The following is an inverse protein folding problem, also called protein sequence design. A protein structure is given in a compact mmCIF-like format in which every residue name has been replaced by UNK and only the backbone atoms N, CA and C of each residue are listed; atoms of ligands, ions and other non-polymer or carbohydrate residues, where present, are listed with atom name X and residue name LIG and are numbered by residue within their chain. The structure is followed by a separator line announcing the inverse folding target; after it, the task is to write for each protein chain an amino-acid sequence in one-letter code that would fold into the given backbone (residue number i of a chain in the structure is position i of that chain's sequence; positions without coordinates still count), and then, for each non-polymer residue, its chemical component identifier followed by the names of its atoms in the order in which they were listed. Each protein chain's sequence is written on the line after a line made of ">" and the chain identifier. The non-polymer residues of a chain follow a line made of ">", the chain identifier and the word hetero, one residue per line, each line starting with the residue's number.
data_IF_988214471427
#
_entry.id   IF_988214471427
#
_cell.length_a   1.000
_cell.length_b   1.000
_cell.length_c   1.000
_cell.angle_alpha   90.00
_cell.angle_beta   90.00
_cell.angle_gamma   90.00
#
_symmetry.space_group_name_H-M   'P 1'
#
loop_
_entity.id
_entity.type
_entity.pdbx_description
1 polymer ?
#
# COMPACT_ATOMS: atom_id res chain seq x y z
N UNK A 1 -16.28 0.64 -25.66
CA UNK A 1 -16.19 1.38 -24.29
C UNK A 1 -14.22 1.00 -24.05
N UNK A 2 -13.70 1.42 -24.11
CA UNK A 2 -12.41 0.96 -23.45
C UNK A 2 -11.98 -0.03 -22.46
N UNK A 3 -11.18 -1.62 -22.64
CA UNK A 3 -10.77 -1.85 -21.20
C UNK A 3 -10.63 -0.85 -20.45
N UNK A 4 -11.33 -0.47 -19.39
CA UNK A 4 -10.83 -0.29 -18.19
C UNK A 4 -9.85 -0.47 -17.67
N UNK A 5 -8.64 0.03 -17.57
CA UNK A 5 -7.40 -0.43 -16.74
C UNK A 5 -8.02 -0.88 -15.59
N UNK A 6 -8.64 -1.90 -14.90
CA UNK A 6 -8.88 -2.56 -13.64
C UNK A 6 -7.77 -2.94 -12.61
N UNK A 7 -6.71 -2.35 -13.00
CA UNK A 7 -5.34 -2.15 -12.03
C UNK A 7 -4.96 -0.88 -11.54
N UNK A 8 -4.79 -0.40 -12.74
CA UNK A 8 -4.78 1.02 -12.52
C UNK A 8 -6.06 1.77 -11.47
N UNK A 9 -7.16 1.46 -11.74
CA UNK A 9 -8.25 1.97 -10.86
C UNK A 9 -8.99 1.69 -9.64
N UNK A 10 -7.96 0.39 -9.63
CA UNK A 10 -7.55 -0.11 -7.97
C UNK A 10 -6.52 0.81 -7.34
N UNK A 11 -5.41 0.97 -7.98
CA UNK A 11 -4.37 1.81 -7.39
C UNK A 11 -4.65 2.85 -7.02
N UNK A 12 -5.30 3.94 -7.93
CA UNK A 12 -5.92 5.05 -7.25
C UNK A 12 -6.83 5.22 -6.49
N UNK A 13 -8.45 4.26 -6.64
CA UNK A 13 -8.81 4.17 -5.65
C UNK A 13 -8.37 3.97 -4.32
N UNK A 14 -7.45 2.96 -4.08
CA UNK A 14 -6.57 2.77 -2.70
C UNK A 14 -6.02 4.36 -2.04
N UNK A 15 -5.26 5.24 -3.19
CA UNK A 15 -4.24 6.07 -2.71
C UNK A 15 -5.44 6.98 -2.47
N UNK A 16 -6.48 7.13 -2.89
CA UNK A 16 -7.69 8.15 -2.46
C UNK A 16 -8.04 8.01 -1.19
N UNK A 17 -8.23 6.53 -1.02
CA UNK A 17 -8.93 5.90 0.34
C UNK A 17 -7.97 6.13 1.76
N UNK A 18 -7.04 5.83 1.24
CA UNK A 18 -5.70 5.87 2.30
C UNK A 18 -5.65 7.22 2.79
N UNK A 19 -5.44 8.35 1.77
CA UNK A 19 -5.85 9.72 1.80
C UNK A 19 -6.61 10.05 2.97
N UNK A 20 -7.94 9.96 2.76
CA UNK A 20 -8.65 9.97 3.13
C UNK A 20 -9.22 9.21 5.14
N UNK A 21 -8.44 8.15 5.28
CA UNK A 21 -7.98 7.98 6.49
C UNK A 21 -6.69 8.49 7.05
N UNK A 22 -6.04 8.82 6.31
CA UNK A 22 -4.94 9.80 7.33
C UNK A 22 -6.00 11.18 7.53
N UNK A 23 -6.08 11.38 6.97
CA UNK A 23 -7.25 13.46 7.16
C UNK A 23 -8.33 12.78 8.70
N UNK A 24 -8.88 11.32 8.19
CA UNK A 24 -9.77 11.58 8.99
C UNK A 24 -8.92 10.96 10.54
N UNK A 25 -7.81 10.78 10.42
CA UNK A 25 -6.79 10.56 11.84
C UNK A 25 -5.93 11.83 12.31
N UNK A 26 -5.97 12.90 11.69
CA UNK A 26 -5.79 14.23 12.20
C UNK A 26 -4.41 14.37 11.59
N UNK A 27 -3.84 13.54 10.69
CA UNK A 27 -2.43 13.27 9.91
C UNK A 27 -2.63 14.71 9.31
N UNK A 28 -1.43 15.33 8.71
CA UNK A 28 -1.27 16.23 7.92
C UNK A 28 -0.35 15.32 7.07
N UNK A 29 -1.38 15.05 6.09
CA UNK A 29 -0.88 14.40 4.31
C UNK A 29 -1.14 14.85 3.23
N UNK A 30 -0.31 14.42 2.11
CA UNK A 30 -0.27 15.13 0.59
C UNK A 30 0.16 13.97 0.32
N UNK A 31 -0.68 13.82 -1.25
CA UNK A 31 -0.69 13.21 -2.17
C UNK A 31 0.31 13.30 -3.50
N UNK A 32 1.42 12.93 -4.14
CA UNK A 32 2.02 13.14 -4.96
C UNK A 32 1.40 13.09 -6.48
N UNK A 33 2.05 13.64 -7.23
CA UNK A 33 1.19 13.66 -8.50
C UNK A 33 2.07 13.04 -9.99
N UNK A 34 1.94 12.48 -10.72
CA UNK A 34 2.71 12.33 -11.75
C UNK A 34 3.23 10.67 -11.80
N UNK A 35 3.34 10.15 -13.38
CA UNK A 35 3.02 8.79 -13.24
C UNK A 35 4.33 8.11 -13.11
N UNK A 36 5.69 9.46 -12.95
CA UNK A 36 7.05 8.45 -12.58
C UNK A 36 7.20 9.09 -10.47
N UNK A 37 5.85 8.89 -10.04
CA UNK A 37 6.48 8.97 -8.80
C UNK A 37 7.05 7.92 -7.89
N UNK A 38 7.94 7.83 -7.03
CA UNK A 38 8.51 7.10 -6.28
C UNK A 38 7.70 6.59 -5.14
N UNK A 39 6.87 7.98 -4.64
CA UNK A 39 6.03 7.59 -3.14
C UNK A 39 4.73 8.02 -3.66
N UNK A 40 3.62 7.20 -2.95
CA UNK A 40 2.39 8.03 -3.08
C UNK A 40 1.52 9.06 -2.41
N UNK A 41 1.85 8.49 -1.50
CA UNK A 41 1.54 10.14 -0.22
C UNK A 41 2.85 10.14 0.77
N UNK A 42 2.73 11.65 1.32
CA UNK A 42 3.91 11.83 2.29
C UNK A 42 3.17 12.09 3.29
N UNK A 43 3.85 12.11 4.21
CA UNK A 43 2.98 12.52 5.91
C UNK A 43 4.13 13.89 6.24
N UNK A 44 3.51 14.85 6.90
CA UNK A 44 4.34 16.24 6.64
C UNK A 44 4.58 16.38 8.61
N UNK A 45 5.47 16.21 9.23
CA UNK A 45 5.97 16.48 10.79
C UNK A 45 6.35 17.40 11.03
N UNK A 46 7.05 18.29 11.67
CA UNK A 46 7.18 19.76 12.21
C UNK A 46 7.86 20.22 11.50
N UNK A 47 9.14 19.37 11.02
CA UNK A 47 10.13 20.11 11.05
C UNK A 47 9.99 19.89 8.72
N UNK A 48 9.58 18.83 8.27
CA UNK A 48 9.69 18.20 7.39
C UNK A 48 8.41 17.20 6.92
N UNK A 49 8.29 16.75 5.29
CA UNK A 49 8.08 15.73 5.08
C UNK A 49 8.35 14.19 5.15
N UNK A 50 7.96 13.94 6.85
CA UNK A 50 9.21 12.86 7.94
C UNK A 50 8.36 10.98 7.31
N UNK A 51 7.36 10.66 6.50
CA UNK A 51 7.08 9.93 6.15
C UNK A 51 6.70 9.61 5.15
N UNK A 52 7.34 8.20 3.89
CA UNK A 52 7.08 8.09 3.05
C UNK A 52 5.63 7.01 2.97
N UNK A 53 4.66 6.91 1.95
CA UNK A 53 4.26 5.83 1.97
C UNK A 53 3.61 5.78 0.65
N UNK A 54 3.98 4.43 0.08
CA UNK A 54 4.13 3.36 -0.93
C UNK A 54 2.40 2.43 -0.90
N UNK A 55 1.14 2.66 -1.39
CA UNK A 55 0.29 2.19 -1.57
C UNK A 55 -0.06 1.17 -2.33
N UNK A 56 -0.30 -0.46 -1.71
CA UNK A 56 -0.32 -1.43 -2.85
C UNK A 56 -1.70 -2.27 -2.81
N UNK A 57 -2.69 -2.07 -3.64
CA UNK A 57 -3.62 -3.17 -3.63
C UNK A 57 -3.59 -3.83 -4.73
N UNK A 58 -5.03 -4.86 -3.98
CA UNK A 58 -5.24 -6.15 -4.25
C UNK A 58 -6.35 -6.67 -4.20
N UNK A 59 -7.11 -7.65 -5.16
CA UNK A 59 -8.75 -7.00 -5.32
C UNK A 59 -8.92 -8.71 -4.43
N UNK A 60 -8.19 -9.60 -5.18
CA UNK A 60 -8.09 -11.34 -4.85
C UNK A 60 -7.19 -11.89 -3.91
N UNK A 61 -6.27 -11.58 -3.81
CA UNK A 61 -4.96 -12.34 -4.20
C UNK A 61 -4.31 -12.27 -2.53
N UNK A 62 -3.79 -13.01 -1.25
CA UNK A 62 -3.19 -13.33 -0.61
C UNK A 62 -1.82 -12.83 -0.67
N UNK A 63 -1.23 -12.77 -1.90
CA UNK A 63 0.32 -12.56 -2.24
C UNK A 63 0.03 -10.99 -2.61
N UNK A 64 0.70 -10.31 -2.68
CA UNK A 64 1.20 -9.23 -3.00
C UNK A 64 2.78 -8.83 -4.24
N UNK A 65 3.13 -8.62 -5.20
CA UNK A 65 4.38 -8.36 -5.50
C UNK A 65 4.87 -7.01 -5.01
N UNK A 66 6.16 -6.99 -4.19
CA UNK A 66 6.68 -6.29 -3.62
C UNK A 66 8.66 -5.94 -3.86
N UNK A 67 8.43 -6.79 -5.55
CA UNK A 67 9.79 -6.53 -6.17
C UNK A 67 10.25 -4.94 -5.74
N UNK A 68 9.84 -3.73 -6.42
CA UNK A 68 10.23 -2.61 -6.18
C UNK A 68 10.32 -2.02 -4.64
N UNK A 69 9.77 -2.43 -3.76
CA UNK A 69 9.70 -2.39 -2.68
C UNK A 69 11.12 -2.00 -1.80
N UNK A 70 11.89 -0.60 -1.58
CA UNK A 70 13.02 -0.56 -0.97
C UNK A 70 12.56 -0.27 0.09
N UNK A 71 13.71 -1.03 0.94
CA UNK A 71 14.07 -0.35 2.75
C UNK A 71 14.17 0.63 3.08
N UNK A 72 13.62 1.53 3.52
CA UNK A 72 13.74 3.22 4.12
C UNK A 72 13.61 3.14 5.63
N UNK A 73 13.80 3.99 6.09
CA UNK A 73 13.42 4.18 7.93
C UNK A 73 12.41 5.14 7.98
N UNK A 74 11.99 6.17 6.64
CA UNK A 74 10.85 6.62 7.07
C UNK A 74 9.92 6.17 6.46
N UNK A 75 10.07 4.86 5.28
CA UNK A 75 8.84 4.60 4.73
C UNK A 75 8.21 3.03 4.80
N UNK A 76 6.57 3.42 4.69
CA UNK A 76 5.81 2.17 5.16
C UNK A 76 4.98 2.07 3.96
N UNK A 77 4.40 0.54 3.40
CA UNK A 77 3.84 0.17 2.74
C UNK A 77 2.15 -0.33 3.34
N UNK A 78 1.16 0.92 2.40
CA UNK A 78 -0.14 0.47 2.89
C UNK A 78 -0.69 -0.69 2.20
N UNK A 79 -1.05 -1.82 2.42
CA UNK A 79 -1.55 -2.87 1.59
C UNK A 79 -3.38 -2.71 2.15
N UNK A 80 -3.73 -2.63 0.83
CA UNK A 80 -5.15 -2.46 0.40
C UNK A 80 -5.72 -3.40 0.01
N UNK A 81 -6.38 -4.55 0.67
CA UNK A 81 -6.70 -5.66 0.42
C UNK A 81 -8.27 -5.90 0.20
N UNK A 82 -8.74 -5.89 -0.41
CA UNK A 82 -10.50 -5.93 -0.85
C UNK A 82 -11.00 -7.37 -0.94
N UNK A 83 -10.04 -8.24 -0.46
CA UNK A 83 -10.89 -9.79 -0.11
C UNK A 83 -12.05 -9.86 -1.44
N UNK A 84 -11.99 -9.82 -2.85
CA UNK A 84 -13.33 -10.07 -3.17
C UNK A 84 -14.05 -9.08 -3.45
N UNK A 85 -13.97 -7.95 -3.04
CA UNK A 85 -15.50 -6.97 -2.27
C UNK A 85 -15.41 -5.75 -2.94
N UNK A 86 -14.27 -5.56 -3.98
CA UNK A 86 -14.02 -4.51 -4.83
C UNK A 86 -14.77 -3.79 -5.54
N UNK A 87 -15.51 -4.92 -6.57
CA UNK A 87 -16.76 -4.67 -7.53
C UNK A 87 -18.00 -5.17 -6.68
N UNK A 88 -18.46 -4.00 -6.60
CA UNK A 88 -19.67 -4.04 -6.26
C UNK A 88 -21.15 -3.66 -7.02
N UNK A 89 -22.41 -4.30 -6.55
CA UNK A 89 -23.54 -3.80 -7.37
C UNK A 89 -24.06 -2.93 -6.08
N UNK A 90 -23.88 -2.67 -4.67
CA UNK A 90 -24.45 -2.45 -4.02
C UNK A 90 -23.28 -1.11 -2.84
N UNK A 91 -23.86 -0.99 -1.63
CA UNK A 91 -22.96 -0.18 -0.70
C UNK A 91 -21.70 -1.04 -0.65
N UNK A 92 -20.35 -0.14 -1.13
CA UNK A 92 -18.77 0.06 -1.21
C UNK A 92 -18.72 -0.77 0.74
N UNK A 93 -17.53 -1.95 0.70
CA UNK A 93 -17.05 -2.63 1.78
C UNK A 93 -15.86 -1.92 2.21
N UNK A 94 -15.40 -1.34 3.30
CA UNK A 94 -14.23 -1.08 3.68
C UNK A 94 -13.07 -2.25 3.27
N UNK A 95 -12.19 -2.29 2.37
CA UNK A 95 -11.20 -2.88 2.55
C UNK A 95 -9.94 -3.36 3.75
N UNK A 96 -9.20 -4.22 4.20
CA UNK A 96 -8.10 -4.50 5.15
C UNK A 96 -7.42 -3.71 4.57
N UNK A 97 -6.81 -2.65 5.79
CA UNK A 97 -5.57 -2.08 5.68
C UNK A 97 -4.63 -3.00 6.62
N UNK A 98 -2.84 -3.07 6.03
CA UNK A 98 -1.84 -3.38 6.46
C UNK A 98 -0.91 -1.62 6.46
N UNK A 99 -0.62 -1.68 7.75
CA UNK A 99 0.51 -0.63 7.74
C UNK A 99 2.04 -1.19 7.73
N UNK A 100 2.75 -1.48 7.10
CA UNK A 100 3.72 -1.77 7.01
C UNK A 100 5.06 -1.21 7.09
N UNK A 101 6.70 -1.03 7.66
CA UNK A 101 7.51 -1.03 7.74
C UNK A 101 8.22 -1.21 6.22
N UNK A 102 8.37 -0.16 5.52
CA UNK A 102 9.19 -1.18 4.53
C UNK A 102 10.19 -2.24 3.82
N UNK A 103 11.01 -1.78 5.72
CA UNK A 103 12.26 -2.11 6.07
C UNK A 103 12.05 -3.90 6.49
N UNK A 104 10.80 -4.03 7.36
CA UNK A 104 9.81 -5.17 7.10
C UNK A 104 9.82 -6.03 5.93
N UNK A 105 9.19 -5.63 5.02
CA UNK A 105 8.74 -6.03 4.07
C UNK A 105 9.72 -6.36 3.03
N UNK A 106 11.01 -5.52 2.87
CA UNK A 106 12.02 -6.25 2.54
C UNK A 106 12.80 -7.80 3.26
N UNK A 107 12.70 -7.41 4.47
CA UNK A 107 13.07 -8.85 5.51
C UNK A 107 12.55 -9.86 5.09
N UNK A 108 11.02 -9.51 5.23
CA UNK A 108 9.87 -11.10 4.96
C UNK A 108 9.46 -11.33 3.97
N UNK A 109 9.63 -10.59 2.77
CA UNK A 109 9.07 -10.54 1.33
C UNK A 109 10.16 -12.24 0.39
N UNK A 110 8.61 -13.50 0.04
CA UNK A 110 9.61 -14.02 0.07
C UNK A 110 10.29 -14.38 -1.59
N UNK A 111 11.05 -15.28 -1.67
CA UNK A 111 11.88 -15.13 -3.23
C UNK A 111 11.22 -16.32 -4.19
N UNK A 112 10.86 -15.74 -5.59
CA UNK A 112 10.68 -17.23 -6.51
C UNK A 112 11.47 -17.12 -7.86
N UNK A 113 12.38 -17.85 -8.04
CA UNK A 113 12.44 -17.86 -9.50
C UNK A 113 11.84 -18.21 -10.30
N UNK A 114 12.03 -17.32 -11.44
CA UNK A 114 11.13 -17.88 -12.46
C UNK A 114 11.53 -18.43 -13.63
N UNK A 115 10.76 -19.14 -14.41
CA UNK A 115 11.26 -20.11 -15.39
C UNK A 115 11.85 -19.57 -16.29
N UNK A 116 11.23 -18.72 -16.78
CA UNK A 116 12.50 -17.79 -17.56
C UNK A 116 13.24 -16.80 -17.65
N UNK A 117 13.88 -17.15 -16.59
CA UNK A 117 15.25 -16.70 -15.37
C UNK A 117 14.64 -15.15 -14.94
N UNK A 118 15.09 -14.88 -13.79
CA UNK A 118 14.55 -14.07 -12.90
C UNK A 118 14.25 -14.06 -11.69
N UNK A 119 13.74 -13.26 -11.03
CA UNK A 119 13.55 -13.13 -9.48
C UNK A 119 12.17 -12.42 -9.41
N UNK A 120 11.06 -12.85 -8.74
CA UNK A 120 10.05 -12.43 -8.32
C UNK A 120 9.90 -11.91 -6.55
N UNK A 121 9.36 -10.94 -6.09
CA UNK A 121 9.55 -10.94 -4.47
C UNK A 121 7.76 -10.57 -4.23
N UNK A 122 7.55 -11.34 -3.58
CA UNK A 122 5.84 -11.42 -2.84
C UNK A 122 5.85 -11.20 -1.34
N UNK A 123 4.86 -10.23 -0.61
CA UNK A 123 4.57 -10.69 0.51
C UNK A 123 3.06 -11.33 0.73
N UNK A 124 3.22 -12.37 1.86
CA UNK A 124 1.83 -12.64 1.84
C UNK A 124 1.25 -12.16 3.14
N UNK A 125 0.09 -12.14 2.75
CA UNK A 125 -0.94 -11.13 3.73
C UNK A 125 -0.61 -12.25 5.32
N UNK A 126 -0.25 -13.66 5.48
CA UNK A 126 -0.43 -14.13 6.36
C UNK A 126 1.07 -13.86 7.43
N UNK A 127 2.02 -13.38 6.78
CA UNK A 127 3.32 -12.73 6.78
C UNK A 127 3.01 -11.20 7.83
N UNK A 128 1.89 -10.74 7.32
CA UNK A 128 1.90 -8.92 7.40
C UNK A 128 0.47 -8.78 8.54
N UNK A 129 0.14 -10.31 9.54
CA UNK A 129 -1.16 -10.36 9.74
C UNK A 129 -1.08 -9.31 10.78
N UNK A 130 0.14 -8.89 11.44
CA UNK A 130 0.13 -8.18 12.96
C UNK A 130 -0.35 -6.55 12.60
N UNK A 131 0.18 -6.50 11.51
CA UNK A 131 0.37 -5.08 11.02
C UNK A 131 -1.01 -4.27 10.87
N UNK A 132 -2.01 -5.33 11.09
CA UNK A 132 -3.98 -4.92 10.60
C UNK A 132 -3.73 -3.81 11.26
N UNK A 133 -4.59 -2.67 10.94
CA UNK A 133 -4.75 -1.31 10.80
C UNK A 133 -3.89 -1.12 12.35
N UNK A 134 -2.86 -1.36 11.91
CA UNK A 134 -1.55 -0.40 12.63
C UNK A 134 -1.28 1.42 12.00
N UNK A 135 -2.21 2.01 11.80
CA UNK A 135 -2.33 3.59 11.84
C UNK A 135 -1.72 4.26 12.68
N UNK A 136 -1.44 4.01 13.84
CA UNK A 136 -0.55 4.17 14.88
C UNK A 136 1.07 4.49 14.69
N UNK A 137 1.12 3.46 13.46
CA UNK A 137 2.61 3.75 13.28
C UNK A 137 3.10 5.22 12.83
N UNK A 138 2.21 5.38 11.61
CA UNK A 138 1.65 6.36 10.77
C UNK A 138 1.62 7.96 11.77
N UNK A 139 1.34 8.04 12.78
CA UNK A 139 1.13 9.44 13.78
C UNK A 139 2.03 9.93 14.49
N UNK A 140 2.49 11.18 14.94
CA UNK A 140 3.42 11.95 14.87
C UNK A 140 3.92 11.41 16.50
N UNK A 141 5.21 10.86 16.34
CA UNK A 141 5.39 11.19 18.08
C UNK A 141 5.86 12.36 18.69
#
# INVERSE_FOLDING_TARGET
>A
METKNKGFDTGIASEYLVLSMLYRLGVDAYMTLGNKKSVDIWIKNDDDFAIEIDVKSVREYDSIPVGNVEAKDNRYIVFVIYNKKFDFKDVPTLPEFYIVPSKYVVENRTKYDLKSGGERFNIFKKDIKDYINRWDLLKKR
#
